data_IF_512719244861
#
_entry.id   IF_512719244861
#
_cell.length_a   1.000
_cell.length_b   1.000
_cell.length_c   1.000
_cell.angle_alpha   90.00
_cell.angle_beta   90.00
_cell.angle_gamma   90.00
#
_symmetry.space_group_name_H-M   'P 1'
#
loop_
_entity.id
_entity.type
_entity.pdbx_description
1 polymer ?
#
# COMPACT_ATOMS: atom_id res chain seq x y z
N UNK A 1 2.84 15.49 11.78
CA UNK A 1 2.59 14.38 11.71
C UNK A 1 3.33 13.44 11.42
N UNK A 2 3.87 12.58 12.39
CA UNK A 2 4.93 12.01 12.85
C UNK A 2 4.04 10.42 12.74
N UNK A 3 3.28 9.97 11.91
CA UNK A 3 2.51 8.89 12.15
C UNK A 3 3.20 7.90 10.93
N UNK A 4 4.29 8.13 10.08
CA UNK A 4 5.30 7.54 8.85
C UNK A 4 6.77 7.53 9.77
N UNK A 5 6.87 6.99 10.72
CA UNK A 5 8.47 6.43 11.26
C UNK A 5 8.59 5.19 9.60
N UNK A 6 9.21 5.82 9.17
CA UNK A 6 9.72 5.28 7.51
C UNK A 6 10.71 4.37 7.08
N UNK A 7 11.60 3.86 8.67
CA UNK A 7 13.08 3.12 8.78
C UNK A 7 12.53 1.70 8.71
N UNK A 8 11.19 1.40 9.52
CA UNK A 8 11.17 0.12 9.74
C UNK A 8 10.07 -0.82 8.27
N UNK A 9 9.79 0.01 7.54
CA UNK A 9 8.80 -0.80 6.46
C UNK A 9 9.99 -0.44 5.24
N UNK A 10 10.94 0.44 5.23
CA UNK A 10 11.57 0.30 3.76
C UNK A 10 12.18 -0.90 3.13
N UNK A 11 12.77 -1.56 4.78
CA UNK A 11 13.66 -3.30 3.89
C UNK A 11 12.77 -3.97 3.61
N UNK A 12 11.43 -4.05 4.35
CA UNK A 12 10.37 -4.79 3.40
C UNK A 12 9.53 -4.21 2.62
N UNK A 13 9.57 -3.07 2.08
CA UNK A 13 8.87 -2.65 0.97
C UNK A 13 9.82 -3.20 -0.31
N UNK A 14 11.35 -2.98 -0.09
CA UNK A 14 12.33 -3.18 -1.19
C UNK A 14 12.27 -4.52 -1.16
N UNK A 15 12.13 -5.41 -0.23
CA UNK A 15 12.35 -7.05 -0.39
C UNK A 15 10.92 -7.35 -1.11
N UNK A 16 9.81 -6.90 -0.80
CA UNK A 16 8.41 -7.26 -1.42
C UNK A 16 8.10 -6.81 -3.13
N UNK A 17 8.68 -5.36 -3.31
CA UNK A 17 9.09 -4.57 -4.36
C UNK A 17 9.92 -5.93 -5.22
N UNK A 18 10.79 -5.77 -4.83
CA UNK A 18 11.87 -7.39 -5.73
C UNK A 18 11.36 -8.74 -5.99
N UNK A 19 10.89 -8.90 -4.75
CA UNK A 19 9.74 -10.75 -4.72
C UNK A 19 8.58 -10.59 -4.08
N UNK A 20 7.16 -9.82 -4.95
CA UNK A 20 6.41 -10.27 -4.80
C UNK A 20 5.46 -11.80 -4.46
N UNK A 21 5.98 -12.69 -4.76
CA UNK A 21 5.28 -14.28 -5.01
C UNK A 21 5.54 -14.66 -3.48
N UNK A 22 6.34 -13.98 -2.61
CA UNK A 22 6.65 -14.83 -1.56
C UNK A 22 6.09 -13.35 0.04
N UNK A 23 5.55 -12.87 -0.28
CA UNK A 23 4.97 -11.86 0.45
C UNK A 23 3.05 -12.27 1.07
N UNK A 24 3.18 -12.32 2.05
CA UNK A 24 1.88 -13.08 3.11
C UNK A 24 1.10 -11.44 2.58
N UNK A 25 -0.17 -11.90 3.18
CA UNK A 25 -1.08 -10.69 2.07
C UNK A 25 -1.11 -9.33 3.13
N UNK A 26 -1.01 -9.63 4.42
CA UNK A 26 -0.87 -7.81 4.84
C UNK A 26 0.12 -7.24 4.77
N UNK A 27 0.98 -8.14 4.03
CA UNK A 27 2.51 -7.45 3.99
C UNK A 27 2.37 -6.56 2.96
N UNK A 28 1.60 -7.36 1.53
CA UNK A 28 1.04 -6.56 0.58
C UNK A 28 -0.15 -5.60 0.67
N UNK A 29 -1.12 -5.88 1.31
CA UNK A 29 -1.74 -4.88 1.67
C UNK A 29 -1.45 -3.26 2.68
N UNK A 30 0.00 -3.84 3.38
CA UNK A 30 1.19 -2.19 3.50
C UNK A 30 1.32 -1.71 2.56
N UNK A 31 2.04 -2.80 1.64
CA UNK A 31 2.83 -1.93 0.67
C UNK A 31 1.96 -0.93 0.02
N UNK A 32 0.79 -1.43 -0.64
CA UNK A 32 -0.20 -1.38 -1.52
C UNK A 32 -0.68 0.50 -0.82
N UNK A 33 -0.91 -0.03 0.52
CA UNK A 33 -1.81 1.37 1.41
C UNK A 33 -0.48 2.27 1.42
N UNK A 34 0.74 2.35 1.47
CA UNK A 34 1.41 3.46 1.53
C UNK A 34 1.69 3.73 -0.06
N UNK A 35 2.01 2.89 -1.15
CA UNK A 35 1.99 3.03 -2.33
C UNK A 35 0.47 3.72 -3.01
N UNK A 36 -0.16 3.78 -2.18
CA UNK A 36 -1.25 4.66 -2.46
C UNK A 36 -1.54 6.45 -1.73
N UNK A 37 -0.86 5.97 -0.30
CA UNK A 37 -0.92 7.07 0.21
C UNK A 37 0.07 8.61 -0.70
N UNK A 38 1.77 7.52 -0.84
CA UNK A 38 2.44 8.40 -1.66
C UNK A 38 1.57 8.74 -3.00
N UNK A 39 1.08 8.49 -3.50
CA UNK A 39 0.47 8.19 -4.66
C UNK A 39 -0.93 9.67 -4.72
N UNK A 40 -1.61 9.57 -3.69
CA UNK A 40 -1.99 10.70 -3.13
C UNK A 40 -1.63 12.24 -2.84
N UNK A 41 -0.32 12.13 -2.15
CA UNK A 41 0.30 13.60 -1.79
C UNK A 41 0.81 13.43 -3.30
N UNK A 42 1.04 12.95 -4.43
CA UNK A 42 1.67 13.69 -5.57
C UNK A 42 0.26 14.45 -6.19
N UNK A 43 0.74 15.20 -7.43
CA UNK A 43 -0.03 16.24 -8.26
C UNK A 43 -0.26 15.08 -9.38
N UNK A 44 -1.49 15.47 -9.96
CA UNK A 44 -1.18 14.27 -11.71
C UNK A 44 -0.25 14.58 -12.42
N UNK A 45 0.58 16.09 -12.24
CA UNK A 45 1.60 16.17 -13.19
C UNK A 45 2.53 15.18 -12.99
N UNK A 46 3.11 15.13 -11.51
CA UNK A 46 4.24 14.49 -11.00
C UNK A 46 3.58 13.08 -11.12
N UNK A 47 2.83 12.67 -10.83
CA UNK A 47 3.02 11.27 -11.16
C UNK A 47 2.57 10.34 -12.74
N UNK A 48 2.36 11.45 -13.62
CA UNK A 48 2.43 11.24 -14.77
C UNK A 48 3.67 11.43 -15.72
N UNK A 49 4.81 12.28 -15.25
CA UNK A 49 5.92 12.52 -15.91
C UNK A 49 6.95 10.96 -15.04
N UNK A 50 6.79 10.59 -13.45
CA UNK A 50 7.75 10.06 -13.39
C UNK A 50 7.24 8.99 -13.64
N UNK A 51 5.80 8.19 -13.37
CA UNK A 51 5.41 6.67 -13.29
C UNK A 51 4.96 6.50 -14.48
N UNK A 52 4.85 7.27 -15.46
CA UNK A 52 4.31 7.36 -16.50
C UNK A 52 2.65 6.54 -16.78
N UNK A 53 1.94 6.99 -15.45
CA UNK A 53 1.03 6.48 -15.59
C UNK A 53 -0.06 7.51 -14.57
N UNK A 54 -1.93 7.32 -15.03
CA UNK A 54 -2.65 8.33 -14.77
C UNK A 54 -3.34 7.94 -13.45
N UNK A 55 -2.76 9.75 -12.55
CA UNK A 55 -2.92 9.14 -10.98
C UNK A 55 -4.37 8.81 -10.50
N UNK A 56 -5.31 8.49 -11.45
CA UNK A 56 -6.43 7.91 -10.57
C UNK A 56 -6.65 6.81 -11.45
N UNK A 57 -5.67 6.16 -12.49
CA UNK A 57 -5.65 4.92 -12.93
C UNK A 57 -5.12 4.29 -11.46
N UNK A 58 -4.01 5.02 -11.06
CA UNK A 58 -2.93 4.35 -10.26
C UNK A 58 -3.72 4.05 -8.84
N UNK A 59 -4.38 5.05 -8.29
CA UNK A 59 -5.08 4.77 -7.43
C UNK A 59 -5.84 4.16 -7.32
N UNK A 60 -6.95 4.03 -8.23
CA UNK A 60 -7.88 2.91 -8.54
C UNK A 60 -7.17 1.42 -8.37
N UNK A 61 -6.11 1.33 -8.89
CA UNK A 61 -5.49 -0.01 -9.12
C UNK A 61 -4.74 -0.29 -7.85
N UNK A 62 -4.19 0.54 -6.88
CA UNK A 62 -3.97 0.44 -5.37
C UNK A 62 -5.14 0.11 -4.56
N UNK A 63 -6.38 0.48 -4.64
CA UNK A 63 -7.64 0.21 -4.16
C UNK A 63 -8.06 -1.13 -4.08
N UNK A 64 -7.95 -1.59 -5.36
CA UNK A 64 -8.29 -3.04 -5.51
C UNK A 64 -7.26 -4.17 -4.80
N UNK A 65 -6.13 -3.45 -5.07
CA UNK A 65 -5.19 -4.45 -4.64
C UNK A 65 -5.40 -5.03 -2.75
N UNK A 66 -5.46 -3.52 -2.17
CA UNK A 66 -5.95 -3.40 -0.95
C UNK A 66 -7.16 -4.41 -0.61
N UNK A 67 -7.79 -4.13 -1.25
CA UNK A 67 -9.08 -4.41 -1.18
C UNK A 67 -9.18 -6.29 -1.15
N UNK A 68 -8.23 -6.56 -1.75
CA UNK A 68 -8.37 -7.91 -2.56
C UNK A 68 -7.33 -8.98 -1.25
N UNK A 69 -6.38 -7.81 -1.09
CA UNK A 69 -5.58 -8.35 0.21
C UNK A 69 -5.88 -8.80 1.19
N UNK A 70 -6.96 -7.71 1.70
CA UNK A 70 -7.51 -7.39 3.08
C UNK A 70 -8.81 -9.10 3.02
N UNK A 71 -9.52 -9.48 1.77
CA UNK A 71 -10.45 -10.19 1.14
C UNK A 71 -9.36 -11.85 1.63
N UNK A 72 -8.30 -11.83 1.04
CA UNK A 72 -7.67 -12.87 1.39
C UNK A 72 -7.28 -13.10 2.24
N UNK A 73 -6.99 -12.02 3.38
CA UNK A 73 -6.39 -12.56 4.21
C UNK A 73 -7.55 -12.64 5.81
N UNK A 74 -8.81 -13.00 5.43
CA UNK A 74 -10.04 -12.96 6.06
C UNK A 74 -10.17 -12.08 7.36
N UNK A 75 -9.46 -10.78 6.93
CA UNK A 75 -9.23 -9.58 8.44
C UNK A 75 -9.77 -9.48 9.06
N UNK A 76 -11.12 -9.25 8.45
CA UNK A 76 -12.63 -8.72 9.01
C UNK A 76 -12.81 -9.88 10.16
N UNK A 77 -12.39 -10.95 10.02
CA UNK A 77 -12.87 -12.33 11.10
C UNK A 77 -11.31 -12.57 11.71
N UNK A 78 -10.20 -12.09 11.25
CA UNK A 78 -8.68 -12.67 11.77
C UNK A 78 -8.17 -11.22 11.97
N UNK A 79 -8.90 -10.06 12.36
CA UNK A 79 -8.07 -8.84 12.19
C UNK A 79 -6.49 -9.16 13.19
N UNK A 80 -5.51 -8.55 12.97
CA UNK A 80 -3.91 -8.56 12.98
C UNK A 80 -3.54 -7.11 12.80
N UNK A 81 -2.27 -6.93 13.92
CA UNK A 81 -1.93 -5.22 13.69
C UNK A 81 -1.01 -4.75 12.39
N UNK A 82 -1.14 -5.83 11.19
CA UNK A 82 -0.72 -5.20 10.08
C UNK A 82 -1.80 -4.87 9.25
N UNK A 83 -2.82 -5.69 9.22
CA UNK A 83 -4.18 -5.10 8.60
C UNK A 83 -4.87 -4.15 9.32
N UNK A 84 -4.22 -3.63 10.60
CA UNK A 84 -4.98 -2.58 11.20
C UNK A 84 -4.26 -1.56 10.70
N UNK A 85 -2.73 -1.56 10.49
CA UNK A 85 -1.99 -0.53 10.10
C UNK A 85 -2.30 -0.64 8.61
N UNK A 86 -2.07 -1.21 7.59
CA UNK A 86 -2.67 -1.13 6.50
C UNK A 86 -4.02 -0.45 6.19
N UNK A 87 -4.85 -0.29 7.11
CA UNK A 87 -6.19 -0.22 6.96
C UNK A 87 -5.97 1.69 7.37
N UNK A 88 -5.40 2.27 9.06
CA UNK A 88 -4.91 3.10 9.32
C UNK A 88 -4.31 4.02 7.68
N UNK A 89 -3.09 3.22 7.15
CA UNK A 89 -2.53 4.22 6.15
C UNK A 89 -3.65 4.27 5.06
N UNK A 90 -4.71 3.65 4.77
CA UNK A 90 -5.28 4.10 3.55
C UNK A 90 -6.67 4.46 4.03
N UNK A 91 -6.84 5.11 5.01
CA UNK A 91 -7.61 6.16 5.42
C UNK A 91 -7.03 7.34 5.67
N UNK A 92 -5.72 8.02 5.09
CA UNK A 92 -5.44 8.94 5.15
C UNK A 92 -5.44 9.57 3.98
#
# INVERSE_FOLDING_TARGET
>A
MKILHVPTIQPVMLGVAAKPQGADNMTLAVLYATAFAATTSMSSTEVATQLGVERLVLLRHFMREIDGAFTRAQFLLYPNVQGLKALAIYLV
#
